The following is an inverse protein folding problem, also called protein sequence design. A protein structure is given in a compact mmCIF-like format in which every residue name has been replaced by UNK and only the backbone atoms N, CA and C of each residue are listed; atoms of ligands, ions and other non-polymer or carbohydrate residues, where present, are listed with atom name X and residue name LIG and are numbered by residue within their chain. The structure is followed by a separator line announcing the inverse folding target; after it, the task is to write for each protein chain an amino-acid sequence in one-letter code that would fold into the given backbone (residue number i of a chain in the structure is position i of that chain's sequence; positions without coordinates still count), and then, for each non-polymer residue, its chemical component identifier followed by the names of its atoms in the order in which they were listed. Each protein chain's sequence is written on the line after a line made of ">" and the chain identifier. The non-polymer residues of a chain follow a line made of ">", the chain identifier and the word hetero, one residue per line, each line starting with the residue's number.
data_IF_306706352597
#
_entry.id   IF_306706352597
#
_cell.length_a   1.000
_cell.length_b   1.000
_cell.length_c   1.000
_cell.angle_alpha   90.00
_cell.angle_beta   90.00
_cell.angle_gamma   90.00
#
_symmetry.space_group_name_H-M   'P 1'
#
loop_
_entity.id
_entity.type
_entity.pdbx_description
1 polymer ?
#
# COMPACT_ATOMS: atom_id res chain seq x y z
N UNK A 1 -4.79 9.28 9.36
CA UNK A 1 -4.37 8.69 7.60
C UNK A 1 -5.41 8.71 6.52
N UNK A 2 -5.42 9.45 5.49
CA UNK A 2 -7.38 8.97 4.78
C UNK A 2 -6.53 8.56 3.44
N UNK A 3 -5.72 7.58 3.68
CA UNK A 3 -5.49 6.64 1.94
C UNK A 3 -6.51 6.65 1.50
N UNK A 4 -7.17 6.88 0.73
CA UNK A 4 -7.90 6.08 0.16
C UNK A 4 -9.84 6.39 0.85
N UNK A 5 -9.96 7.17 1.14
CA UNK A 5 -11.49 7.30 1.78
C UNK A 5 -12.58 7.86 0.91
N UNK A 6 -12.69 7.56 0.14
CA UNK A 6 -13.34 7.39 -0.98
C UNK A 6 -14.93 7.06 -0.55
N UNK A 7 -15.69 7.70 -0.30
CA UNK A 7 -16.82 7.21 -0.29
C UNK A 7 -17.55 7.14 -1.70
N UNK A 8 -18.28 6.07 -2.62
CA UNK A 8 -18.64 5.90 -3.93
C UNK A 8 -18.92 7.49 -4.58
N UNK A 9 -19.55 8.63 -4.01
CA UNK A 9 -20.21 9.46 -4.35
C UNK A 9 -19.37 10.78 -4.02
N UNK A 10 -17.65 10.45 -3.38
CA UNK A 10 -17.00 11.46 -3.10
C UNK A 10 -16.01 10.88 -4.21
N UNK A 11 -15.79 10.74 -4.82
CA UNK A 11 -14.44 10.00 -5.91
C UNK A 11 -14.19 11.74 -6.80
N UNK A 12 -13.13 11.88 -6.86
CA UNK A 12 -12.41 12.94 -7.64
C UNK A 12 -11.13 12.48 -8.24
N UNK A 13 -10.59 12.93 -9.51
CA UNK A 13 -9.70 12.52 -9.84
C UNK A 13 -8.42 13.47 -9.31
N UNK A 14 -8.77 14.88 -8.96
CA UNK A 14 -7.95 15.40 -8.58
C UNK A 14 -7.35 15.15 -7.18
N UNK A 15 -8.32 14.65 -6.17
CA UNK A 15 -7.99 13.98 -4.83
C UNK A 15 -7.38 12.46 -4.99
N UNK A 16 -7.38 11.67 -5.60
CA UNK A 16 -7.56 10.15 -5.68
C UNK A 16 -7.10 9.72 -7.06
N UNK A 17 -5.94 7.94 -6.67
CA UNK A 17 -5.36 7.42 -7.47
C UNK A 17 -6.14 7.01 -9.02
N UNK A 18 -6.09 7.79 -9.45
CA UNK A 18 -6.81 7.03 -11.12
C UNK A 18 -5.60 5.86 -11.58
N UNK A 19 -6.10 5.35 -12.84
CA UNK A 19 -5.18 4.61 -13.65
C UNK A 19 -4.09 5.15 -14.37
N UNK A 20 -3.85 6.54 -14.38
CA UNK A 20 -2.75 7.42 -15.19
C UNK A 20 -2.13 7.41 -14.43
N UNK A 21 -1.94 7.67 -12.91
CA UNK A 21 -0.92 8.28 -11.96
C UNK A 21 -0.26 6.70 -11.07
N UNK A 22 -0.47 5.14 -12.36
CA UNK A 22 0.23 4.26 -12.22
C UNK A 22 1.49 4.23 -13.44
N UNK A 23 2.56 4.53 -13.18
CA UNK A 23 4.02 4.13 -13.64
C UNK A 23 4.43 2.73 -13.26
N UNK A 24 5.22 2.05 -14.60
CA UNK A 24 5.84 0.70 -14.26
C UNK A 24 7.07 0.90 -15.28
N UNK A 25 8.46 0.56 -14.46
CA UNK A 25 9.61 0.48 -14.87
C UNK A 25 10.49 -0.20 -14.47
N UNK A 26 11.78 -0.24 -14.74
CA UNK A 26 12.93 -0.85 -14.51
C UNK A 26 13.68 0.14 -13.90
N UNK A 27 14.29 -0.08 -12.77
CA UNK A 27 15.65 0.33 -12.32
C UNK A 27 17.00 0.20 -13.11
N UNK A 28 17.96 1.09 -12.43
CA UNK A 28 19.60 0.67 -13.27
C UNK A 28 20.10 -0.46 -12.83
N UNK A 29 19.23 -0.98 -12.36
CA UNK A 29 19.72 -2.71 -12.59
C UNK A 29 18.77 -3.74 -13.48
N UNK A 30 17.92 -3.61 -13.74
CA UNK A 30 17.06 -3.74 -14.29
C UNK A 30 15.79 -4.26 -14.03
N UNK A 31 15.29 -4.48 -12.56
CA UNK A 31 14.71 -4.73 -11.54
C UNK A 31 13.21 -3.71 -11.87
N UNK A 32 12.24 -4.69 -12.06
CA UNK A 32 10.87 -4.11 -12.10
C UNK A 32 10.53 -2.77 -10.92
N UNK A 33 9.72 -1.67 -10.82
CA UNK A 33 9.03 -1.19 -9.98
C UNK A 33 8.00 -0.45 -10.41
N UNK A 34 7.44 -0.32 -9.26
CA UNK A 34 5.71 0.74 -9.94
C UNK A 34 6.09 1.87 -8.72
N UNK A 35 5.56 2.89 -9.60
CA UNK A 35 5.41 3.78 -8.94
C UNK A 35 3.86 4.74 -9.22
N UNK A 36 3.30 4.75 -7.88
CA UNK A 36 1.85 5.57 -7.64
C UNK A 36 2.02 7.14 -7.34
N UNK A 37 1.65 7.89 -8.41
CA UNK A 37 2.00 9.37 -8.37
C UNK A 37 0.41 10.10 -7.35
N UNK A 38 0.35 10.31 -6.14
CA UNK A 38 -0.68 10.47 -5.14
C UNK A 38 -1.09 11.57 -5.81
N UNK A 39 -2.27 12.21 -6.50
CA UNK A 39 -2.67 13.20 -6.54
C UNK A 39 -3.04 14.41 -5.48
N UNK A 40 -3.34 13.78 -3.97
CA UNK A 40 -3.54 14.77 -3.28
C UNK A 40 -2.80 13.77 -1.69
N UNK A 41 -2.20 13.87 -1.09
CA UNK A 41 -1.60 13.46 0.46
C UNK A 41 -1.88 14.76 1.30
N UNK A 42 -2.13 14.43 2.51
CA UNK A 42 -2.40 14.69 3.94
C UNK A 42 -1.61 15.64 4.40
N UNK A 43 -0.15 15.46 4.01
CA UNK A 43 1.26 16.07 4.40
C UNK A 43 1.72 16.90 3.24
N UNK A 44 1.33 16.99 1.67
CA UNK A 44 1.88 17.77 0.91
C UNK A 44 1.33 19.28 0.86
N UNK A 45 2.56 20.05 0.73
CA UNK A 45 2.10 21.11 0.52
C UNK A 45 0.84 20.96 -1.37
N UNK A 46 0.23 22.39 -1.37
CA UNK A 46 -0.69 22.03 -2.54
C UNK A 46 0.61 22.47 -3.90
N UNK A 47 0.26 21.28 -4.79
CA UNK A 47 1.23 21.76 -6.08
C UNK A 47 2.04 20.36 -5.76
N UNK A 48 2.43 19.72 -4.53
CA UNK A 48 3.32 18.55 -4.33
C UNK A 48 3.11 17.47 -4.52
N UNK A 49 3.03 16.62 -5.90
CA UNK A 49 2.66 15.31 -5.89
C UNK A 49 3.37 14.40 -5.13
N UNK A 50 2.81 13.20 -4.48
CA UNK A 50 3.98 12.72 -3.21
C UNK A 50 3.84 10.87 -4.40
N UNK A 51 5.12 10.31 -4.60
CA UNK A 51 5.36 9.34 -4.88
C UNK A 51 5.37 7.61 -4.12
N UNK A 52 4.42 6.84 -4.07
CA UNK A 52 4.51 5.43 -3.88
C UNK A 52 5.56 4.57 -4.56
N UNK A 53 6.34 3.89 -4.14
CA UNK A 53 7.43 3.01 -4.75
C UNK A 53 7.05 2.40 -4.36
N UNK A 54 6.78 0.65 -5.37
CA UNK A 54 6.22 -0.48 -5.46
C UNK A 54 7.74 -1.73 -6.13
N UNK A 55 7.90 -2.87 -5.31
CA UNK A 55 8.62 -3.75 -5.86
C UNK A 55 8.38 -4.56 -5.80
N UNK A 56 9.31 -5.61 -6.54
CA UNK A 56 8.21 -7.23 -6.65
C UNK A 56 8.68 -7.69 -5.39
N UNK A 57 7.68 -8.23 -4.90
CA UNK A 57 7.89 -9.49 -3.72
C UNK A 57 7.30 -10.75 -3.67
N UNK A 58 8.29 -11.68 -4.20
CA UNK A 58 8.25 -12.77 -4.34
C UNK A 58 6.98 -12.98 -4.89
N UNK A 59 5.85 -14.32 -4.53
CA UNK A 59 4.50 -14.86 -4.73
C UNK A 59 3.41 -13.94 -4.34
N UNK A 60 3.61 -12.50 -3.38
CA UNK A 60 2.83 -11.74 -3.39
C UNK A 60 3.42 -10.28 -3.96
N UNK A 61 3.71 -10.74 -5.11
CA UNK A 61 4.22 -9.52 -5.84
C UNK A 61 2.97 -8.29 -5.88
N UNK A 62 3.10 -6.98 -5.44
CA UNK A 62 2.44 -5.81 -5.68
C UNK A 62 2.16 -5.45 -7.08
N UNK A 63 3.78 -5.49 -7.75
CA UNK A 63 3.25 -5.26 -8.87
C UNK A 63 2.32 -6.15 -9.96
N UNK A 64 2.71 -7.36 -9.72
CA UNK A 64 1.44 -8.51 -10.46
C UNK A 64 0.02 -8.31 -10.13
N UNK A 65 -0.12 -8.09 -8.61
CA UNK A 65 -1.49 -7.39 -8.48
C UNK A 65 -2.04 -6.15 -8.77
N UNK A 66 -1.23 -5.27 -9.30
CA UNK A 66 -1.75 -3.91 -10.41
C UNK A 66 -1.88 -4.24 -11.81
N UNK A 67 -1.01 -5.48 -12.29
CA UNK A 67 -1.15 -5.58 -13.36
C UNK A 67 -1.97 -6.47 -13.88
N UNK A 68 -2.71 -7.36 -12.67
CA UNK A 68 -4.03 -8.81 -12.82
C UNK A 68 -5.54 -7.85 -12.61
N UNK A 69 -5.39 -6.81 -11.45
CA UNK A 69 -5.84 -6.01 -11.64
C UNK A 69 -6.42 -5.24 -12.57
N UNK A 70 -5.51 -4.28 -13.44
CA UNK A 70 -5.66 -3.61 -14.83
C UNK A 70 -6.42 -5.00 -16.02
N UNK A 71 -5.78 -6.28 -16.27
CA UNK A 71 -6.45 -7.48 -16.51
C UNK A 71 -8.11 -7.28 -16.42
N UNK A 72 -8.52 -7.92 -15.44
CA UNK A 72 -9.57 -8.10 -15.22
C UNK A 72 -10.42 -7.50 -14.91
N UNK A 73 -10.09 -5.42 -14.51
CA UNK A 73 -10.86 -4.63 -14.54
C UNK A 73 -11.18 -3.99 -15.71
N UNK A 74 -12.12 -3.92 -16.63
CA UNK A 74 -11.76 -2.39 -17.82
C UNK A 74 -12.46 -1.41 -17.19
N UNK A 75 -11.41 -0.74 -17.06
CA UNK A 75 -11.45 0.67 -16.35
C UNK A 75 -10.45 1.68 -17.40
N UNK A 76 -11.03 2.51 -17.59
CA UNK A 76 -10.38 3.55 -18.53
C UNK A 76 -9.03 4.82 -17.36
N UNK A 77 -8.13 5.47 -18.13
CA UNK A 77 -7.10 6.26 -17.53
C UNK A 77 -7.44 6.91 -16.52
N UNK A 78 -8.77 7.76 -16.22
CA UNK A 78 -9.29 8.34 -15.96
C UNK A 78 -10.28 7.94 -14.23
N UNK A 79 -10.56 6.44 -14.73
CA UNK A 79 -11.32 6.14 -13.27
C UNK A 79 -10.34 5.48 -12.38
N UNK A 80 -10.94 5.38 -11.30
CA UNK A 80 -10.09 5.27 -9.63
C UNK A 80 -9.03 3.56 -10.45
N UNK A 81 -7.98 3.79 -9.56
CA UNK A 81 -7.16 2.66 -9.39
C UNK A 81 -7.67 1.17 -8.59
N UNK A 82 -7.98 1.70 -8.15
CA UNK A 82 -8.74 0.50 -7.20
C UNK A 82 -10.06 0.84 -7.48
N UNK A 83 -10.64 -0.02 -8.18
CA UNK A 83 -12.06 -0.63 -8.57
C UNK A 83 -12.26 -2.06 -9.36
N UNK A 84 -13.62 -2.02 -9.48
CA UNK A 84 -14.25 -3.13 -9.66
C UNK A 84 -15.92 -3.23 -10.22
N UNK A 85 -16.36 -4.10 -11.43
CA UNK A 85 -17.43 -3.22 -12.16
C UNK A 85 -18.66 -4.27 -10.95
N UNK A 86 -19.51 -2.98 -10.47
CA UNK A 86 -20.89 -3.48 -10.47
C UNK A 86 -21.86 -4.85 -11.18
N UNK A 87 -23.06 -5.17 -10.78
CA UNK A 87 -23.86 -5.85 -11.66
C UNK A 87 -24.61 -5.26 -12.87
N UNK A 88 -24.12 -4.12 -12.95
CA UNK A 88 -24.61 -2.85 -14.14
C UNK A 88 -23.38 -2.57 -15.11
N UNK A 89 -22.27 -3.01 -14.54
CA UNK A 89 -20.89 -3.26 -15.84
C UNK A 89 -20.80 -1.48 -15.42
N UNK A 90 -21.11 -0.79 -14.39
CA UNK A 90 -20.24 0.13 -13.59
C UNK A 90 -19.37 0.34 -13.53
N UNK A 91 -18.23 1.14 -13.62
CA UNK A 91 -16.92 1.08 -12.85
C UNK A 91 -17.14 1.99 -11.35
N UNK A 92 -16.82 1.27 -10.61
CA UNK A 92 -17.01 1.69 -8.74
C UNK A 92 -15.48 1.56 -8.43
N UNK A 93 -15.18 2.91 -7.07
CA UNK A 93 -14.33 2.24 -6.98
C UNK A 93 -14.10 1.74 -5.26
N UNK A 94 -13.50 1.33 -5.05
CA UNK A 94 -13.45 0.46 -3.72
C UNK A 94 -12.83 1.52 -2.60
N UNK A 95 -14.11 1.02 -2.14
CA UNK A 95 -14.42 2.07 -0.60
C UNK A 95 -13.64 1.74 0.58
N UNK A 96 -12.71 2.13 1.28
CA UNK A 96 -12.10 1.66 2.39
C UNK A 96 -13.03 0.62 3.21
N UNK A 97 -14.02 0.69 3.70
CA UNK A 97 -14.65 -0.19 4.53
C UNK A 97 -15.09 -1.67 3.67
N UNK A 98 -15.47 -1.61 2.69
CA UNK A 98 -15.53 -2.39 2.20
C UNK A 98 -14.27 -3.27 2.00
N UNK A 99 -13.70 -2.72 1.28
CA UNK A 99 -11.83 -3.62 1.60
C UNK A 99 -11.81 -4.10 3.08
N UNK A 100 -11.67 -3.20 3.88
CA UNK A 100 -11.13 -3.80 5.50
C UNK A 100 -11.77 -5.30 5.82
N UNK A 101 -13.34 -4.69 5.18
CA UNK A 101 -14.47 -5.99 5.94
C UNK A 101 -14.27 -7.68 5.27
N UNK A 102 -13.99 -7.14 3.89
CA UNK A 102 -12.87 -8.63 3.05
C UNK A 102 -12.05 -8.85 3.73
N UNK A 103 -10.76 -7.77 4.07
CA UNK A 103 -9.77 -8.56 4.47
C UNK A 103 -10.18 -9.04 5.97
N UNK A 104 -10.89 -8.61 6.63
CA UNK A 104 -11.16 -8.92 8.50
C UNK A 104 -12.00 -10.37 8.07
N UNK A 105 -13.01 -10.39 7.32
CA UNK A 105 -13.70 -11.50 7.00
C UNK A 105 -12.58 -13.03 6.55
N UNK A 106 -11.46 -12.30 5.91
CA UNK A 106 -10.55 -13.88 5.26
C UNK A 106 -9.48 -13.93 6.77
N UNK A 107 -9.00 -12.95 7.59
CA UNK A 107 -8.69 -13.00 8.06
C UNK A 107 -9.07 -13.57 9.54
N UNK A 108 -9.77 -13.64 10.01
CA UNK A 108 -10.85 -14.01 11.03
C UNK A 108 -11.12 -15.51 10.72
N UNK A 109 -11.00 -15.86 9.37
CA UNK A 109 -11.74 -17.22 9.09
C UNK A 109 -10.62 -18.15 9.14
N UNK A 110 -9.21 -17.58 8.83
CA UNK A 110 -7.92 -18.00 9.82
C UNK A 110 -7.54 -17.95 11.15
N UNK A 111 -8.55 -17.19 11.77
CA UNK A 111 -8.20 -17.38 13.17
C UNK A 111 -6.85 -16.20 13.37
N UNK A 112 -6.56 -15.26 12.47
CA UNK A 112 -5.51 -14.31 12.81
C UNK A 112 -6.17 -13.10 13.26
N UNK A 113 -7.31 -12.71 13.52
CA UNK A 113 -8.20 -11.35 14.02
C UNK A 113 -8.28 -10.56 12.98
N UNK A 114 -8.57 -9.47 13.81
CA UNK A 114 -9.11 -8.33 13.00
C UNK A 114 -7.74 -7.30 12.57
N UNK A 115 -7.88 -6.52 11.47
CA UNK A 115 -6.96 -5.57 10.68
C UNK A 115 -7.85 -4.36 11.10
N UNK A 116 -6.66 -3.31 11.33
CA UNK A 116 -7.03 -1.70 11.08
C UNK A 116 -6.38 -1.28 10.30
N UNK A 117 -6.64 0.20 9.67
CA UNK A 117 -5.98 0.88 8.72
C UNK A 117 -4.11 0.97 9.46
N UNK A 118 -4.46 1.08 11.17
CA UNK A 118 -2.86 1.48 11.38
C UNK A 118 -2.25 0.07 11.30
N UNK A 119 -3.06 -0.75 11.30
CA UNK A 119 -2.29 -2.11 11.47
C UNK A 119 -1.11 -2.75 10.37
N UNK A 120 -1.62 -2.26 8.96
CA UNK A 120 -0.80 -2.46 7.82
C UNK A 120 0.64 -1.46 7.82
N UNK A 121 0.25 -0.23 8.50
CA UNK A 121 0.94 0.54 8.53
C UNK A 121 2.42 -0.21 9.64
N UNK A 122 1.83 -0.47 10.96
CA UNK A 122 2.75 -1.26 11.83
C UNK A 122 3.40 -2.60 11.35
N UNK A 123 2.58 -3.70 10.95
CA UNK A 123 2.88 -4.42 10.18
C UNK A 123 4.02 -4.52 9.34
N UNK A 124 3.67 -3.94 8.12
CA UNK A 124 4.36 -3.47 7.14
C UNK A 124 6.15 -2.86 7.64
N UNK A 125 6.03 -2.10 8.70
CA UNK A 125 7.57 -1.82 9.12
C UNK A 125 7.95 -2.79 9.82
N UNK A 126 7.02 -3.21 10.83
CA UNK A 126 7.96 -4.68 11.18
C UNK A 126 8.56 -5.65 10.71
N UNK A 127 7.39 -6.08 8.99
CA UNK A 127 8.09 -7.05 8.52
C UNK A 127 9.72 -6.28 7.83
N UNK A 128 9.49 -5.52 7.31
CA UNK A 128 10.64 -4.72 6.48
C UNK A 128 12.10 -4.74 7.65
N UNK A 129 11.93 -4.59 9.38
CA UNK A 129 12.73 -3.99 10.19
C UNK A 129 13.04 -5.92 10.33
N UNK A 130 12.33 -6.44 10.11
CA UNK A 130 12.38 -7.79 10.39
C UNK A 130 13.74 -8.71 9.52
N UNK A 131 13.18 -8.55 8.06
CA UNK A 131 13.91 -8.78 7.00
C UNK A 131 15.68 -7.47 7.26
N UNK A 132 15.84 -6.95 7.91
CA UNK A 132 17.19 -6.65 8.18
C UNK A 132 17.41 -5.05 7.40
N UNK A 133 16.28 -4.53 6.82
CA UNK A 133 16.24 -3.29 6.30
C UNK A 133 16.54 -1.75 7.06
N UNK A 134 17.28 -1.56 6.40
CA UNK A 134 17.60 -0.25 7.32
C UNK A 134 16.88 0.52 8.12
N UNK A 135 16.43 0.99 9.32
CA UNK A 135 15.11 1.74 9.87
C UNK A 135 15.10 3.02 9.03
N UNK A 136 16.05 3.72 8.35
CA UNK A 136 15.97 4.84 7.77
C UNK A 136 14.94 4.75 6.55
N UNK A 137 15.45 3.27 5.81
CA UNK A 137 14.78 3.01 4.44
C UNK A 137 13.50 2.66 4.98
N UNK A 138 12.59 2.06 5.97
CA UNK A 138 11.76 1.89 6.51
C UNK A 138 10.94 2.86 6.84
N UNK A 139 11.66 4.06 7.49
CA UNK A 139 11.14 5.44 7.53
C UNK A 139 10.59 6.27 6.35
N UNK A 140 11.69 6.36 5.63
CA UNK A 140 11.94 7.14 4.10
C UNK A 140 10.50 6.16 3.37
N UNK A 141 10.29 5.14 3.53
CA UNK A 141 9.09 4.47 2.62
C UNK A 141 7.99 4.44 3.19
N UNK A 142 7.79 4.47 4.63
CA UNK A 142 6.44 4.62 5.94
C UNK A 142 6.23 6.22 5.44
N UNK A 143 7.15 7.27 5.35
CA UNK A 143 6.79 8.79 4.82
C UNK A 143 6.66 9.10 6.64
N UNK A 144 6.74 8.55 7.25
CA UNK A 144 6.68 9.56 8.60
C UNK A 144 7.72 10.91 8.62
N UNK A 145 7.12 12.02 9.27
CA UNK A 145 7.51 13.21 9.98
C UNK A 145 8.43 13.28 10.63
N UNK A 146 7.87 12.32 11.72
CA UNK A 146 8.94 12.44 13.33
C UNK A 146 9.44 10.43 13.36
N UNK A 147 10.24 10.65 14.36
CA UNK A 147 10.73 9.01 15.02
C UNK A 147 9.65 8.46 15.58
N UNK A 148 8.06 9.14 15.74
CA UNK A 148 7.11 7.98 16.34
C UNK A 148 7.10 6.79 15.47
N UNK A 149 8.07 6.44 14.02
CA UNK A 149 7.61 5.05 13.97
C UNK A 149 8.52 3.88 14.99
N UNK A 150 9.43 4.34 15.50
CA UNK A 150 10.28 3.54 16.59
C UNK A 150 9.21 2.92 17.48
N UNK A 151 8.02 3.56 17.83
CA UNK A 151 7.09 3.25 18.69
C UNK A 151 6.09 2.49 18.07
N UNK A 152 6.44 1.86 16.68
CA UNK A 152 5.23 0.81 15.72
C UNK A 152 6.77 -0.12 15.96
N UNK A 153 7.45 -0.29 16.86
CA UNK A 153 8.37 -1.53 16.38
C UNK A 153 7.45 -2.61 17.61
N UNK A 154 6.30 -3.24 17.62
CA UNK A 154 5.85 -3.93 18.28
C UNK A 154 5.92 -5.27 17.74
N UNK A 155 7.14 -5.51 17.37
CA UNK A 155 7.80 -7.27 16.48
C UNK A 155 8.96 -6.78 17.72
N UNK A 156 9.47 -6.43 18.57
CA UNK A 156 11.09 -6.35 19.04
C UNK A 156 11.34 -7.81 19.60
N UNK A 157 10.82 -9.18 19.76
CA UNK A 157 11.08 -10.45 19.76
C UNK A 157 11.16 -10.75 18.12
N UNK A 158 10.73 -10.44 17.10
CA UNK A 158 10.83 -10.79 15.94
C UNK A 158 11.98 -10.69 15.47
N UNK A 159 12.19 -8.50 15.74
CA UNK A 159 13.72 -8.27 15.25
C UNK A 159 14.57 -8.51 15.56
N UNK A 160 14.84 -8.63 17.46
CA UNK A 160 15.91 -9.31 17.91
C UNK A 160 16.00 -10.86 17.88
N UNK A 161 15.30 -11.75 17.66
CA UNK A 161 15.72 -13.03 17.11
C UNK A 161 15.99 -12.81 15.73
N UNK A 162 16.06 -12.02 14.86
CA UNK A 162 16.76 -12.06 13.85
C UNK A 162 17.91 -11.18 13.87
N UNK A 163 18.25 -10.22 14.72
CA UNK A 163 19.19 -9.47 14.37
C UNK A 163 20.38 -9.61 15.71
N UNK A 164 20.26 -10.57 16.73
CA UNK A 164 20.86 -10.75 17.76
C UNK A 164 21.52 -11.86 17.72
N UNK A 165 21.10 -12.98 16.60
CA UNK A 165 21.22 -14.34 16.36
C UNK A 165 23.21 -13.71 16.13
N UNK A 166 23.99 -14.97 16.39
CA UNK A 166 25.42 -14.66 16.06
C UNK A 166 25.58 -14.72 14.68
N UNK A 167 26.50 -14.16 13.90
CA UNK A 167 26.90 -14.39 12.44
C UNK A 167 27.97 -15.88 12.63
N UNK A 168 27.61 -17.00 11.93
CA UNK A 168 28.35 -18.01 11.99
C UNK A 168 29.58 -17.91 10.72
#
# INVERSE_FOLDING_TARGET
>A
MHFGEVSRAAFSQEKHLTRKDVFLGLDLNGKAYARLDLPSAKMACPGETQSVYLVAQGTLSPIAALQNLASIVPALLEDPLFSWHDHSGATRPMVKHRALDQINHITAAWGWGTAFRHSFHIGGASFYLAQKVDPEIVHLVGRWRSLAYETYICAFEQVASQHLEPIQ
#
